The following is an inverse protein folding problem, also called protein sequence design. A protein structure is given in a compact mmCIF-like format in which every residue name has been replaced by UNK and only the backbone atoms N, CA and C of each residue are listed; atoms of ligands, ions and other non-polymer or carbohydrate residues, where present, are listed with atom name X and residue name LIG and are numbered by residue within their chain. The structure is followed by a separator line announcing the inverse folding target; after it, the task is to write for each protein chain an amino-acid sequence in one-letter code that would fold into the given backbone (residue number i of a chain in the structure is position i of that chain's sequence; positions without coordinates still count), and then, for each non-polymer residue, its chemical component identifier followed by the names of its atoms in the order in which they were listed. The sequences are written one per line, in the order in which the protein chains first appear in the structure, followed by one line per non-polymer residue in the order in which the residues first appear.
data_IF_802236701418
#
_entry.id   IF_802236701418
#
_cell.length_a   1.000
_cell.length_b   1.000
_cell.length_c   1.000
_cell.angle_alpha   90.00
_cell.angle_beta   90.00
_cell.angle_gamma   90.00
#
_symmetry.space_group_name_H-M   'P 1'
#
loop_
_entity.id
_entity.type
_entity.pdbx_description
1 polymer ?
#
# COMPACT_ATOMS: atom_id res chain seq x y z
N UNK A 1 -17.88 3.89 -0.31
CA UNK A 1 -18.28 4.68 0.68
C UNK A 1 -16.30 4.91 0.81
N UNK A 2 -15.94 5.82 2.15
CA UNK A 2 -14.06 5.65 2.35
C UNK A 2 -14.40 5.17 4.29
N UNK A 3 -15.50 4.72 4.30
CA UNK A 3 -15.65 4.66 6.23
C UNK A 3 -15.83 3.41 6.49
N UNK A 4 -16.34 2.72 5.90
CA UNK A 4 -16.81 1.48 6.21
C UNK A 4 -15.77 0.17 5.74
N UNK A 5 -15.61 -1.10 6.24
CA UNK A 5 -15.06 -2.41 5.86
C UNK A 5 -16.33 -2.94 5.43
N UNK A 6 -16.24 -3.74 4.35
CA UNK A 6 -17.61 -4.68 4.14
C UNK A 6 -16.73 -6.46 4.01
N UNK A 7 -17.48 -7.20 4.69
CA UNK A 7 -17.42 -8.60 4.66
C UNK A 7 -18.47 -9.72 4.54
N UNK A 8 -18.52 -10.99 4.48
CA UNK A 8 -19.50 -12.14 4.69
C UNK A 8 -19.75 -12.39 5.86
N UNK A 9 -18.09 -12.80 6.90
CA UNK A 9 -17.96 -13.62 7.85
C UNK A 9 -17.29 -12.91 8.57
N UNK A 10 -17.57 -12.78 9.92
CA UNK A 10 -16.78 -12.16 11.08
C UNK A 10 -15.57 -13.53 11.34
N UNK A 11 -13.75 -12.19 11.33
CA UNK A 11 -12.75 -13.19 11.63
C UNK A 11 -12.63 -12.74 12.47
N UNK A 12 -11.36 -12.98 13.60
CA UNK A 12 -10.48 -12.49 14.14
C UNK A 12 -9.40 -11.37 13.56
N UNK A 13 -9.40 -11.96 12.33
CA UNK A 13 -8.14 -11.20 11.26
C UNK A 13 -8.82 -9.47 11.35
N UNK A 14 -10.13 -9.16 10.98
CA UNK A 14 -11.24 -8.21 11.24
C UNK A 14 -10.69 -6.99 12.03
N UNK A 15 -10.61 -7.84 13.56
CA UNK A 15 -10.27 -7.37 14.65
C UNK A 15 -8.78 -6.73 14.64
N UNK A 16 -7.63 -7.02 13.98
CA UNK A 16 -6.33 -7.14 13.96
C UNK A 16 -5.86 -5.99 12.90
N UNK A 17 -7.04 -6.09 11.53
CA UNK A 17 -6.95 -4.76 10.64
C UNK A 17 -7.64 -3.24 11.37
N UNK A 18 -8.46 -3.46 12.31
CA UNK A 18 -8.73 -2.53 12.77
C UNK A 18 -8.06 -1.69 13.52
N UNK A 19 -7.77 -2.71 15.08
CA UNK A 19 -6.98 -2.64 15.82
C UNK A 19 -5.59 -2.18 15.64
N UNK A 20 -4.54 -2.80 14.51
CA UNK A 20 -3.38 -2.66 14.64
C UNK A 20 -3.30 -1.52 13.01
N UNK A 21 -4.02 -1.61 12.36
CA UNK A 21 -4.20 -0.96 11.41
C UNK A 21 -5.17 0.36 11.26
N UNK A 22 -5.64 0.57 11.74
CA UNK A 22 -6.70 1.43 11.93
C UNK A 22 -7.50 1.48 11.01
N UNK A 23 -7.97 0.56 10.51
CA UNK A 23 -9.32 0.66 8.97
C UNK A 23 -10.29 0.43 10.02
N UNK A 24 -11.36 1.12 9.62
CA UNK A 24 -12.79 1.52 9.66
C UNK A 24 -13.22 -0.25 10.57
N UNK A 25 -14.20 -0.59 11.43
CA UNK A 25 -15.01 -1.38 11.77
C UNK A 25 -15.61 -2.54 10.77
N UNK A 26 -15.78 -3.58 10.62
CA UNK A 26 -15.72 -4.56 9.45
C UNK A 26 -17.55 -4.67 9.71
N UNK A 27 -18.55 -4.06 8.56
CA UNK A 27 -19.83 -4.37 8.64
C UNK A 27 -19.96 -6.06 7.86
N UNK A 28 -20.95 -6.84 8.80
CA UNK A 28 -20.87 -8.34 8.14
C UNK A 28 -22.18 -8.29 7.41
N UNK A 29 -22.00 -8.25 5.73
CA UNK A 29 -23.37 -8.23 4.65
C UNK A 29 -23.78 -10.16 4.59
N UNK A 30 -25.11 -9.90 4.15
CA UNK A 30 -25.16 -11.34 3.86
C UNK A 30 -25.45 -11.48 2.69
N UNK A 31 -24.60 -11.27 1.64
CA UNK A 31 -24.42 -11.51 0.22
C UNK A 31 -23.48 -10.41 -0.02
N UNK A 32 -23.04 -10.56 -1.17
CA UNK A 32 -21.76 -10.01 -2.50
C UNK A 32 -22.69 -8.98 -2.83
N UNK A 33 -23.87 -9.34 -3.47
CA UNK A 33 -25.04 -8.64 -3.68
C UNK A 33 -25.46 -6.99 -2.91
N UNK A 34 -25.58 -7.39 -1.70
CA UNK A 34 -25.73 -6.60 -0.59
C UNK A 34 -24.34 -5.32 -0.30
N UNK A 35 -23.35 -6.30 -0.24
CA UNK A 35 -22.06 -5.20 -0.26
C UNK A 35 -22.08 -4.09 -1.65
N UNK A 36 -22.12 -4.70 -2.66
CA UNK A 36 -22.14 -3.86 -3.76
C UNK A 36 -23.19 -3.09 -3.92
N UNK A 37 -24.08 -3.04 -3.52
CA UNK A 37 -25.65 -2.33 -3.19
C UNK A 37 -25.38 -1.56 -2.43
N UNK A 38 -24.27 -1.56 -1.29
CA UNK A 38 -24.14 -0.24 -0.40
C UNK A 38 -23.10 1.06 -0.58
N UNK A 39 -22.50 0.43 -1.79
CA UNK A 39 -21.59 1.39 -2.04
C UNK A 39 -20.42 1.11 -3.06
N UNK A 40 -19.63 2.04 -3.42
CA UNK A 40 -18.25 1.47 -4.47
C UNK A 40 -17.29 0.70 -3.40
N UNK A 41 -17.32 -0.30 -3.88
CA UNK A 41 -15.61 -0.94 -3.46
C UNK A 41 -14.69 -0.63 -3.84
N UNK A 42 -13.66 0.26 -3.25
CA UNK A 42 -12.22 0.67 -3.75
C UNK A 42 -11.80 -0.22 -3.81
N UNK A 43 -10.97 -1.16 -2.83
CA UNK A 43 -10.01 -2.08 -2.43
C UNK A 43 -10.68 -3.36 -2.14
N UNK A 44 -9.76 -4.40 -2.18
CA UNK A 44 -9.83 -5.86 -1.76
C UNK A 44 -9.58 -6.30 -0.97
N UNK A 45 -9.17 -6.52 0.47
CA UNK A 45 -7.94 -7.24 0.69
C UNK A 45 -7.95 -8.75 1.13
N UNK A 46 -7.05 -9.68 0.90
CA UNK A 46 -6.73 -11.04 0.89
C UNK A 46 -6.31 -11.01 2.74
N UNK A 47 -6.55 -11.46 3.50
CA UNK A 47 -5.99 -11.28 5.17
C UNK A 47 -5.44 -13.06 5.23
N UNK A 48 -4.14 -13.01 5.39
CA UNK A 48 -3.77 -14.74 5.65
C UNK A 48 -3.09 -15.05 7.39
N UNK A 49 -3.47 -15.89 7.67
CA UNK A 49 -2.91 -16.03 9.18
C UNK A 49 -1.05 -16.18 9.64
N UNK A 50 -0.21 -16.04 7.98
CA UNK A 50 0.80 -15.91 7.93
C UNK A 50 1.44 -15.03 6.27
N UNK A 51 2.95 -14.75 6.30
CA UNK A 51 3.39 -14.50 4.94
C UNK A 51 3.10 -15.58 4.40
N UNK A 52 3.31 -17.10 4.59
CA UNK A 52 3.67 -17.88 3.60
C UNK A 52 2.45 -18.58 3.15
N UNK A 53 1.19 -18.16 4.10
CA UNK A 53 -0.14 -18.48 3.75
C UNK A 53 -0.48 -17.82 2.20
N UNK A 54 -0.27 -16.26 2.20
CA UNK A 54 -0.28 -15.02 1.14
C UNK A 54 0.90 -15.61 0.06
N UNK A 55 1.96 -15.67 0.29
CA UNK A 55 2.55 -15.79 -0.97
C UNK A 55 2.35 -17.30 -1.57
N UNK A 56 1.54 -18.23 -1.16
CA UNK A 56 1.55 -19.11 -1.59
C UNK A 56 -0.18 -18.79 -2.82
N UNK A 57 -0.96 -18.19 -2.53
CA UNK A 57 -2.06 -17.77 -2.71
C UNK A 57 -2.00 -16.65 -3.86
N UNK A 58 -1.15 -15.67 -3.65
CA UNK A 58 -0.91 -14.66 -4.13
C UNK A 58 -0.28 -15.06 -6.08
N UNK A 59 -0.03 -15.48 -6.49
CA UNK A 59 0.29 -15.80 -8.18
C UNK A 59 -1.14 -16.83 -8.77
N UNK A 60 -2.30 -16.98 -7.79
CA UNK A 60 -3.48 -17.33 -8.55
C UNK A 60 -4.34 -15.69 -8.56
N UNK A 61 -4.13 -14.63 -7.57
CA UNK A 61 -4.82 -13.91 -7.19
C UNK A 61 -4.42 -12.85 -8.68
N UNK A 62 -2.97 -12.73 -8.64
CA UNK A 62 -1.84 -11.60 -10.10
C UNK A 62 -2.69 -12.28 -11.00
N UNK A 63 -2.43 -13.55 -11.47
CA UNK A 63 -3.18 -13.97 -12.91
C UNK A 63 -4.61 -14.14 -13.11
N UNK A 64 -5.44 -14.26 -11.90
CA UNK A 64 -6.75 -14.01 -12.35
C UNK A 64 -7.38 -12.18 -12.09
N UNK A 65 -6.65 -11.60 -11.99
CA UNK A 65 -7.00 -10.13 -12.19
C UNK A 65 -5.46 -9.58 -13.07
N UNK A 66 -4.91 -10.61 -13.83
CA UNK A 66 -4.28 -9.71 -14.80
C UNK A 66 -5.11 -8.62 -15.39
N UNK A 67 -4.46 -7.85 -16.11
CA UNK A 67 -5.27 -6.93 -17.07
C UNK A 67 -6.49 -5.87 -16.42
N UNK A 68 -7.19 -6.41 -15.49
CA UNK A 68 -8.19 -5.83 -14.65
C UNK A 68 -8.32 -5.24 -13.23
N UNK A 69 -7.12 -5.57 -12.49
CA UNK A 69 -6.69 -4.47 -11.10
C UNK A 69 -5.38 -5.00 -11.02
N UNK A 70 -4.75 -4.21 -9.71
CA UNK A 70 -3.72 -4.80 -9.45
C UNK A 70 -3.36 -5.43 -8.11
N UNK A 71 -2.85 -6.38 -7.73
CA UNK A 71 -2.45 -7.67 -6.57
C UNK A 71 -1.14 -6.64 -6.01
N UNK A 72 -1.31 -5.90 -4.48
CA UNK A 72 0.39 -5.38 -4.37
C UNK A 72 0.22 -6.29 -2.87
N UNK A 73 0.98 -6.25 -2.06
CA UNK A 73 1.54 -6.56 -0.73
C UNK A 73 2.64 -5.22 -0.03
N UNK A 74 1.31 -4.25 0.70
CA UNK A 74 1.92 -3.59 1.80
C UNK A 74 2.51 -4.09 3.25
N UNK A 75 1.41 -5.24 3.59
CA UNK A 75 2.25 -5.64 4.72
C UNK A 75 2.12 -7.22 4.61
N UNK A 76 3.00 -7.92 5.60
CA UNK A 76 3.73 -9.63 5.24
C UNK A 76 2.42 -10.20 5.14
N UNK A 77 1.01 -10.27 5.55
CA UNK A 77 -0.15 -11.36 5.79
C UNK A 77 -1.20 -11.08 5.15
N UNK A 78 -1.15 -9.85 4.14
CA UNK A 78 -2.05 -9.03 3.65
C UNK A 78 -1.95 -8.85 1.80
N UNK A 79 -2.76 -9.25 1.40
CA UNK A 79 -2.77 -8.51 -0.22
C UNK A 79 -3.78 -7.90 -0.52
N UNK A 80 -3.13 -6.67 -1.10
CA UNK A 80 -4.54 -5.70 -1.53
C UNK A 80 -4.56 -5.82 -3.02
N UNK A 81 -5.99 -5.50 -3.27
CA UNK A 81 -6.39 -5.61 -4.47
C UNK A 81 -7.02 -4.34 -4.81
N UNK A 82 -6.66 -3.61 -5.96
CA UNK A 82 -6.82 -2.49 -6.19
C UNK A 82 -7.56 -1.76 -7.70
N UNK A 83 -8.26 -0.58 -8.28
CA UNK A 83 -8.30 -0.68 -9.79
C UNK A 83 -6.95 -0.30 -10.28
N UNK A 84 -6.63 -0.71 -11.90
CA UNK A 84 -5.71 -0.67 -12.34
C UNK A 84 -5.03 0.83 -12.42
N UNK A 85 -4.24 1.15 -11.69
CA UNK A 85 -3.47 2.68 -12.11
C UNK A 85 -4.05 3.55 -10.52
N UNK A 86 -4.32 2.77 -9.77
CA UNK A 86 -3.89 3.49 -8.41
C UNK A 86 -3.52 3.13 -7.42
N UNK A 87 -2.66 4.07 -7.71
CA UNK A 87 -1.35 3.67 -6.74
C UNK A 87 -0.86 5.26 -6.17
N UNK A 88 0.13 4.98 -5.13
CA UNK A 88 0.36 5.76 -4.50
C UNK A 88 1.29 7.19 -5.30
N UNK A 89 1.75 6.97 -6.59
CA UNK A 89 2.33 7.55 -7.14
C UNK A 89 1.74 8.52 -7.65
N UNK A 90 0.54 7.94 -8.34
CA UNK A 90 -0.48 9.14 -8.76
C UNK A 90 -1.30 9.67 -8.39
N UNK A 91 -1.63 9.28 -6.81
CA UNK A 91 -2.20 10.40 -5.64
C UNK A 91 -0.87 11.44 -5.33
N UNK A 92 0.96 10.99 -5.52
CA UNK A 92 1.32 12.14 -4.85
C UNK A 92 1.64 13.22 -6.30
N UNK A 93 1.43 12.82 -7.49
CA UNK A 93 1.47 13.56 -8.93
C UNK A 93 -0.20 14.53 -8.61
N UNK A 94 -1.03 13.62 -8.36
CA UNK A 94 -1.73 14.68 -8.68
C UNK A 94 -1.70 16.01 -7.18
N UNK A 95 -1.10 15.88 -6.08
CA UNK A 95 -1.13 16.50 -5.13
C UNK A 95 0.07 17.86 -5.76
N UNK A 96 1.00 16.98 -6.46
CA UNK A 96 2.44 17.42 -6.66
C UNK A 96 1.94 18.82 -7.88
N UNK A 97 0.90 18.36 -8.44
CA UNK A 97 0.43 19.46 -9.72
C UNK A 97 -0.14 20.49 -9.31
N UNK A 98 -0.76 20.55 -8.16
CA UNK A 98 -1.98 21.40 -7.41
C UNK A 98 -1.25 22.43 -7.29
N UNK A 99 0.37 21.60 -5.95
CA UNK A 99 0.95 22.53 -5.85
C UNK A 99 1.99 23.48 -6.62
N UNK A 100 2.30 23.27 -7.56
CA UNK A 100 2.89 23.64 -8.81
C UNK A 100 4.67 23.49 -8.24
N UNK A 101 4.42 22.31 -8.02
CA UNK A 101 5.74 21.76 -7.29
C UNK A 101 6.46 20.32 -8.36
N UNK A 102 7.94 21.08 -8.80
CA UNK A 102 8.92 19.80 -9.56
C UNK A 102 8.96 18.27 -8.98
N UNK A 103 8.29 17.62 -9.39
CA UNK A 103 8.64 15.87 -9.25
C UNK A 103 10.30 15.17 -8.44
N UNK A 104 11.03 15.92 -9.91
CA UNK A 104 12.66 16.02 -10.01
C UNK A 104 13.49 16.47 -9.25
N UNK A 105 12.99 17.73 -8.36
CA UNK A 105 14.06 18.40 -8.07
C UNK A 105 13.95 18.87 -6.46
N UNK A 106 12.10 18.90 -6.04
CA UNK A 106 11.58 19.28 -5.23
C UNK A 106 11.14 18.36 -4.23
N UNK A 107 10.95 17.47 -4.31
CA UNK A 107 10.30 16.40 -3.56
C UNK A 107 11.41 15.29 -3.37
N UNK A 108 11.38 15.09 -1.86
CA UNK A 108 11.98 13.83 -1.10
C UNK A 108 11.05 12.73 -0.60
N UNK A 109 11.06 11.47 -1.45
CA UNK A 109 10.00 10.60 -0.60
C UNK A 109 10.73 9.25 0.06
N UNK A 110 9.68 8.78 0.81
CA UNK A 110 10.19 7.79 1.65
C UNK A 110 9.34 6.34 1.35
N UNK A 111 9.62 5.30 1.30
CA UNK A 111 9.00 4.09 1.20
C UNK A 111 10.10 2.60 1.72
N UNK A 112 9.12 1.49 1.97
CA UNK A 112 9.03 0.79 2.64
C UNK A 112 8.37 -0.80 1.98
N UNK A 113 6.90 -0.21 1.98
CA UNK A 113 6.44 -1.25 0.98
C UNK A 113 6.36 -1.41 -0.61
N UNK A 114 5.39 -2.61 -0.92
CA UNK A 114 5.26 -2.60 -2.66
C UNK A 114 4.88 -2.01 -3.42
N UNK A 115 4.13 -1.25 -2.68
CA UNK A 115 3.41 -0.19 -3.12
C UNK A 115 3.81 1.21 -3.29
N UNK A 116 4.88 1.24 -2.48
CA UNK A 116 6.02 2.91 -2.62
C UNK A 116 6.72 2.69 -3.68
N UNK A 117 7.40 1.47 -4.42
CA UNK A 117 8.39 1.48 -5.65
C UNK A 117 7.94 2.56 -6.66
N UNK A 118 6.69 2.09 -7.26
CA UNK A 118 6.32 3.81 -8.16
C UNK A 118 6.68 5.05 -7.66
N UNK A 119 6.26 5.21 -7.03
CA UNK A 119 6.36 6.47 -5.82
C UNK A 119 8.07 6.76 -5.59
N UNK A 120 8.39 6.11 -5.11
CA UNK A 120 10.42 6.50 -4.86
C UNK A 120 10.84 6.70 -6.40
N UNK A 121 10.18 5.48 -7.37
CA UNK A 121 11.25 5.48 -8.57
C UNK A 121 10.62 7.19 -9.54
N UNK A 122 8.98 7.57 -9.20
CA UNK A 122 9.01 8.55 -9.96
C UNK A 122 9.65 10.42 -9.41
N UNK A 123 9.90 10.38 -8.19
CA UNK A 123 10.44 11.45 -7.59
C UNK A 123 12.12 11.38 -7.97
N UNK A 124 12.38 12.89 -7.85
CA UNK A 124 13.82 12.84 -7.90
C UNK A 124 14.90 12.19 -6.44
N UNK A 125 14.48 12.34 -5.40
CA UNK A 125 14.81 11.71 -4.57
C UNK A 125 14.03 10.88 -3.84
N UNK A 126 13.67 9.78 -4.74
CA UNK A 126 13.13 8.05 -3.60
C UNK A 126 13.95 7.57 -2.37
N UNK A 127 13.57 7.31 -1.36
CA UNK A 127 14.51 7.12 -0.60
C UNK A 127 13.87 5.81 0.51
N UNK A 128 14.28 4.40 -0.23
CA UNK A 128 14.11 3.32 0.63
C UNK A 128 14.53 3.08 1.90
N UNK A 129 13.89 2.10 2.66
CA UNK A 129 13.98 2.18 4.58
C UNK A 129 14.84 0.69 3.96
N UNK A 130 15.89 0.57 5.06
CA UNK A 130 16.30 -0.87 5.38
C UNK A 130 15.92 -1.77 5.12
N UNK A 131 14.30 -1.73 6.02
CA UNK A 131 13.48 -3.31 5.88
C UNK A 131 12.31 -3.00 4.81
N UNK A 132 12.65 -2.18 3.73
CA UNK A 132 11.95 -2.21 2.24
C UNK A 132 12.13 -3.45 1.95
N UNK A 133 11.27 -4.10 0.67
CA UNK A 133 11.03 -5.08 -0.01
C UNK A 133 12.26 -4.34 -1.00
N UNK A 134 12.27 -5.28 -1.96
CA UNK A 134 13.53 -5.75 -2.74
C UNK A 134 12.97 -4.82 -4.00
N UNK A 135 11.99 -4.69 -4.37
CA UNK A 135 11.38 -4.17 -5.72
C UNK A 135 11.00 -2.51 -5.16
N UNK A 136 10.90 -2.39 -3.74
CA UNK A 136 11.02 -0.59 -3.40
C UNK A 136 12.20 -0.28 -3.13
N UNK A 137 13.05 -0.86 -3.12
CA UNK A 137 14.86 -0.48 -2.83
C UNK A 137 15.71 -0.67 -4.32
N UNK A 138 15.12 -1.40 -5.33
CA UNK A 138 15.72 -1.07 -6.68
C UNK A 138 14.79 0.12 -7.20
N UNK A 139 13.79 0.34 -6.83
CA UNK A 139 12.95 1.70 -7.28
C UNK A 139 13.82 2.78 -7.06
N UNK A 140 14.01 2.85 -5.56
CA UNK A 140 14.42 4.02 -4.98
C UNK A 140 16.24 4.67 -5.67
N UNK A 141 16.14 5.51 -5.43
CA UNK A 141 17.61 6.11 -5.56
C UNK A 141 18.56 5.99 -4.56
N UNK A 142 17.91 6.12 -3.04
CA UNK A 142 18.85 5.84 -1.99
C UNK A 142 18.19 4.63 -0.66
N UNK A 143 18.95 4.22 -0.14
CA UNK A 143 18.55 2.91 0.25
C UNK A 143 19.35 3.67 1.87
N UNK A 144 18.76 3.45 3.01
CA UNK A 144 18.95 3.68 4.01
C UNK A 144 19.28 2.71 5.25
N UNK A 145 20.37 2.76 5.92
CA UNK A 145 21.02 1.92 7.03
C UNK A 145 19.28 1.79 7.94
N UNK A 146 18.54 3.15 8.44
CA UNK A 146 17.58 2.75 9.47
C UNK A 146 16.40 2.15 8.91
N UNK A 147 15.79 1.09 9.38
CA UNK A 147 14.18 0.61 9.00
C UNK A 147 12.94 1.74 9.37
N UNK A 148 11.59 1.64 9.20
CA UNK A 148 10.67 2.72 9.51
C UNK A 148 10.52 2.28 11.23
N UNK A 149 10.58 1.40 11.99
CA UNK A 149 10.70 1.51 13.24
C UNK A 149 12.28 1.89 13.87
N UNK A 150 13.44 2.27 13.56
CA UNK A 150 14.20 3.31 13.64
C UNK A 150 14.60 4.24 13.02
N UNK A 151 13.63 4.91 13.31
CA UNK A 151 13.58 6.50 12.57
C UNK A 151 14.22 6.33 11.10
N UNK A 152 14.09 5.80 10.38
CA UNK A 152 14.56 6.15 9.18
C UNK A 152 13.96 7.18 8.12
N UNK A 153 12.57 8.06 8.56
CA UNK A 153 11.95 9.01 7.90
C UNK A 153 12.78 10.15 8.84
N UNK A 154 13.62 10.10 9.87
CA UNK A 154 14.22 11.48 10.60
C UNK A 154 15.57 11.20 9.75
N UNK A 155 16.09 9.91 9.76
CA UNK A 155 17.98 9.95 8.65
C UNK A 155 17.81 10.33 7.37
N UNK A 156 16.50 10.03 6.43
CA UNK A 156 16.23 10.67 5.53
C UNK A 156 16.28 12.42 5.18
N UNK A 157 15.40 12.51 6.24
CA UNK A 157 15.20 14.71 6.64
C UNK A 157 16.18 14.89 6.86
N UNK A 158 17.65 14.24 7.65
CA UNK A 158 18.29 14.50 8.29
C UNK A 158 19.35 14.70 6.64
N UNK A 159 19.67 13.83 6.16
CA UNK A 159 20.36 13.28 5.07
C UNK A 159 20.12 14.14 3.61
N UNK A 160 18.94 14.68 3.41
CA UNK A 160 18.06 14.86 1.83
C UNK A 160 17.36 15.74 1.95
N UNK A 161 17.16 16.81 3.00
CA UNK A 161 16.28 17.87 3.48
C UNK A 161 17.10 19.28 3.97
N UNK A 162 18.12 19.00 4.99
CA UNK A 162 18.43 19.97 5.97
C UNK A 162 19.83 19.91 5.73
#
# INVERSE_FOLDING_TARGET
CGDTCATLEASPLLDTLHKTFHEPPSDVYESVDAILSSGTVRKLLLMGPSKESIDGVRPIWEAAFKDRAEVTQAVADMLEILPLGNDKSKGVQAVLKSMDVNPAFDVVACGDGENDAEMLGFVGCGVAMANACEKTKTSAAHVLDSSNEQDGVAEAINRFVL
#
